data_IF_952829322978
#
_entry.id   IF_952829322978
#
_cell.length_a   1.000
_cell.length_b   1.000
_cell.length_c   1.000
_cell.angle_alpha   90.00
_cell.angle_beta   90.00
_cell.angle_gamma   90.00
#
_symmetry.space_group_name_H-M   'P 1'
#
loop_
_entity.id
_entity.type
_entity.pdbx_description
1 polymer ?
#
# COMPACT_ATOMS: atom_id res chain seq x y z
N UNK A 1 13.86 -2.10 -4.87
CA UNK A 1 12.65 -2.19 -4.03
C UNK A 1 12.90 -2.74 -2.58
N UNK A 2 12.24 -1.66 -1.68
CA UNK A 2 12.79 -2.08 -0.41
C UNK A 2 11.81 -1.99 0.74
N UNK A 3 11.60 -2.44 1.85
CA UNK A 3 10.61 -2.60 2.71
C UNK A 3 10.68 -1.74 4.20
N UNK A 4 10.11 -1.36 4.35
CA UNK A 4 9.61 -0.16 6.10
C UNK A 4 8.73 -1.28 6.70
N UNK A 5 9.58 -1.70 7.96
CA UNK A 5 8.60 -2.22 8.99
C UNK A 5 9.11 -1.67 10.26
N UNK A 6 8.47 -1.85 11.54
CA UNK A 6 8.58 -1.13 12.45
C UNK A 6 8.94 -2.38 13.60
N UNK A 7 10.23 -2.45 14.05
CA UNK A 7 10.75 -3.12 15.26
C UNK A 7 9.82 -3.06 16.20
N UNK A 8 10.19 -3.66 17.15
CA UNK A 8 10.06 -3.13 18.76
C UNK A 8 10.77 -3.65 19.86
N UNK A 9 10.61 -3.58 21.36
CA UNK A 9 12.19 -3.92 21.88
C UNK A 9 12.73 -5.48 21.87
N UNK A 10 11.91 -6.65 20.83
CA UNK A 10 12.60 -7.26 20.99
C UNK A 10 12.68 -7.43 19.72
N UNK A 11 12.86 -6.50 19.14
CA UNK A 11 13.25 -6.52 17.33
C UNK A 11 12.33 -6.75 16.64
N UNK A 12 12.88 -7.84 15.43
CA UNK A 12 11.91 -8.24 14.72
C UNK A 12 10.72 -9.84 15.17
N UNK A 13 11.18 -9.79 16.52
CA UNK A 13 10.54 -11.47 17.30
C UNK A 13 9.25 -10.66 17.76
N UNK A 14 9.19 -9.33 17.70
CA UNK A 14 8.44 -8.67 18.08
C UNK A 14 6.98 -8.69 17.61
N UNK A 15 7.01 -8.83 15.83
CA UNK A 15 6.70 -8.44 14.98
C UNK A 15 5.69 -9.79 13.90
N UNK A 16 4.75 -9.90 14.13
CA UNK A 16 3.74 -10.86 13.55
C UNK A 16 2.91 -10.11 12.04
N UNK A 17 2.26 -10.64 11.89
CA UNK A 17 1.88 -10.89 10.24
C UNK A 17 0.69 -10.04 10.71
N UNK A 18 -0.16 -10.47 11.62
CA UNK A 18 -1.57 -10.04 11.51
C UNK A 18 -1.88 -8.83 12.32
N UNK A 19 -0.45 -8.36 13.60
CA UNK A 19 -0.66 -7.56 14.53
C UNK A 19 0.20 -6.53 14.19
N UNK A 20 0.85 -6.85 13.99
CA UNK A 20 2.61 -6.31 13.33
C UNK A 20 3.47 -5.98 14.64
N UNK A 21 4.16 -4.57 14.94
CA UNK A 21 4.78 -4.26 15.70
C UNK A 21 3.16 -4.33 17.06
N UNK A 22 4.02 -4.51 18.30
CA UNK A 22 3.22 -4.14 18.88
C UNK A 22 2.72 -2.84 19.82
N UNK A 23 3.22 -1.90 19.19
CA UNK A 23 3.35 -0.56 19.39
C UNK A 23 2.64 0.07 18.33
N UNK A 24 2.82 -0.44 17.20
CA UNK A 24 2.19 -0.25 15.97
C UNK A 24 2.03 1.52 15.52
N UNK A 25 3.25 1.78 15.42
CA UNK A 25 3.32 3.12 15.09
C UNK A 25 3.68 3.86 13.74
N UNK A 26 2.16 3.82 13.02
CA UNK A 26 2.02 4.04 11.71
C UNK A 26 2.82 5.23 11.46
N UNK A 27 1.86 6.36 12.32
CA UNK A 27 3.13 7.76 12.19
C UNK A 27 4.33 7.58 12.04
N UNK A 28 5.25 7.08 12.80
CA UNK A 28 6.36 7.05 12.41
C UNK A 28 6.99 6.26 10.98
N UNK A 29 6.01 4.79 10.61
CA UNK A 29 6.43 4.42 9.85
C UNK A 29 6.05 5.56 8.21
N UNK A 30 5.18 6.32 8.12
CA UNK A 30 4.56 7.29 7.78
C UNK A 30 5.72 7.72 6.66
N UNK A 31 6.16 8.79 8.16
CA UNK A 31 7.31 10.24 8.08
C UNK A 31 8.36 9.83 7.80
N UNK A 32 8.49 8.03 8.32
CA UNK A 32 9.98 7.35 7.22
C UNK A 32 9.93 7.51 5.83
N UNK A 33 8.68 6.73 5.50
CA UNK A 33 8.49 6.41 4.06
C UNK A 33 8.23 8.14 3.16
N UNK A 34 7.39 9.00 3.88
CA UNK A 34 8.00 10.16 3.48
C UNK A 34 8.80 10.82 3.10
N UNK A 35 9.79 11.10 4.20
CA UNK A 35 11.38 11.56 4.18
C UNK A 35 12.28 10.91 3.12
N UNK A 36 11.88 9.35 2.71
CA UNK A 36 12.79 8.55 1.78
C UNK A 36 11.89 8.90 0.39
N UNK A 37 11.07 9.38 0.34
CA UNK A 37 10.31 9.74 -0.77
C UNK A 37 10.57 11.52 -1.29
N UNK A 38 11.38 11.87 -0.18
CA UNK A 38 11.44 13.52 -0.17
C UNK A 38 13.42 13.49 -0.35
N UNK A 39 14.31 12.46 -0.26
CA UNK A 39 15.44 12.70 0.38
C UNK A 39 16.43 12.74 -1.17
N UNK A 40 15.95 12.02 -2.12
CA UNK A 40 16.67 11.71 -3.31
C UNK A 40 16.30 12.68 -4.69
N UNK A 41 15.52 13.52 -4.28
CA UNK A 41 14.91 14.24 -5.56
C UNK A 41 13.70 13.69 -6.58
N UNK A 42 13.82 12.96 -7.77
CA UNK A 42 12.69 12.37 -8.07
C UNK A 42 12.89 11.29 -8.44
N UNK A 43 11.94 10.54 -7.86
CA UNK A 43 12.19 8.90 -7.22
C UNK A 43 12.39 8.51 -9.22
N UNK A 44 12.73 7.30 -9.67
CA UNK A 44 12.45 6.25 -10.47
C UNK A 44 10.92 5.93 -10.32
N UNK A 45 10.34 5.61 -11.41
CA UNK A 45 9.12 5.40 -11.46
C UNK A 45 9.29 3.61 -11.19
N UNK A 46 10.14 3.12 -11.47
CA UNK A 46 10.74 1.22 -11.10
C UNK A 46 10.85 1.11 -9.28
N UNK A 47 11.49 2.71 -8.50
CA UNK A 47 11.50 2.58 -7.39
C UNK A 47 10.34 1.90 -6.78
N UNK A 48 9.86 1.08 -5.95
CA UNK A 48 9.08 0.87 -4.93
C UNK A 48 9.32 0.62 -3.24
N UNK A 49 9.08 1.06 -2.65
CA UNK A 49 8.52 1.10 -1.43
C UNK A 49 7.69 0.33 -0.71
N UNK A 50 7.65 -0.40 -0.04
CA UNK A 50 6.07 -1.33 0.79
C UNK A 50 6.58 -0.89 2.28
N UNK A 51 5.47 -0.52 2.65
CA UNK A 51 5.24 -0.43 4.35
C UNK A 51 4.17 -1.06 4.75
N UNK A 52 4.87 -1.55 6.10
CA UNK A 52 3.68 -2.93 6.48
C UNK A 52 3.65 -2.26 7.85
N UNK A 53 2.40 -2.27 8.01
CA UNK A 53 1.60 -1.84 9.59
C UNK A 53 0.52 -2.30 9.65
N UNK A 54 0.64 -3.24 11.16
CA UNK A 54 -0.26 -4.44 11.16
C UNK A 54 -0.50 -5.32 9.82
N UNK A 55 -1.65 -5.83 9.64
CA UNK A 55 -1.73 -6.70 8.83
C UNK A 55 -1.91 -6.04 7.17
N UNK A 56 -1.77 -4.68 7.29
CA UNK A 56 -1.88 -4.00 5.92
C UNK A 56 -0.48 -3.62 5.61
N UNK A 57 -0.38 -3.56 4.00
CA UNK A 57 0.69 -3.04 3.47
C UNK A 57 0.18 -2.10 2.35
N UNK A 58 1.01 -1.05 2.61
CA UNK A 58 1.07 0.39 1.33
C UNK A 58 2.05 0.10 0.67
N UNK A 59 1.70 0.06 -0.91
CA UNK A 59 2.66 0.04 -1.91
C UNK A 59 3.18 1.25 -2.33
N UNK A 60 4.50 1.85 -2.63
CA UNK A 60 4.64 3.15 -3.59
C UNK A 60 5.45 3.02 -4.65
N UNK A 61 5.35 3.86 -5.30
CA UNK A 61 6.69 3.65 -6.62
C UNK A 61 6.98 5.50 -6.50
N UNK A 62 8.28 5.80 -7.08
CA UNK A 62 8.26 6.95 -7.67
C UNK A 62 7.02 8.06 -7.94
N UNK A 63 6.01 7.39 -8.80
CA UNK A 63 4.61 8.31 -9.34
C UNK A 63 3.72 8.95 -8.17
N UNK A 64 4.33 8.08 -6.76
CA UNK A 64 3.72 8.95 -5.77
C UNK A 64 4.25 10.33 -5.54
N UNK A 65 5.07 10.79 -5.90
CA UNK A 65 5.69 12.28 -5.51
C UNK A 65 4.14 12.83 -6.25
N UNK A 66 3.71 12.66 -7.22
CA UNK A 66 2.70 13.41 -8.25
C UNK A 66 1.78 13.50 -8.03
N UNK A 67 1.28 12.61 -6.68
CA UNK A 67 0.22 12.34 -6.22
C UNK A 67 0.04 13.37 -4.70
N UNK A 68 1.09 13.37 -4.41
CA UNK A 68 1.54 13.84 -2.61
C UNK A 68 1.82 15.35 -2.77
N UNK A 69 3.10 15.74 -3.64
CA UNK A 69 3.71 16.55 -3.60
C UNK A 69 3.13 17.48 -5.06
N UNK A 70 2.91 18.61 -4.56
CA UNK A 70 2.68 19.79 -5.63
C UNK A 70 3.85 20.51 -6.45
N UNK A 71 3.51 19.96 -7.48
CA UNK A 71 4.22 20.50 -8.46
C UNK A 71 4.68 22.54 -8.41
N UNK A 72 5.65 22.78 -8.26
CA UNK A 72 5.96 24.11 -8.34
C UNK A 72 6.23 25.09 -9.33
N UNK A 73 7.30 24.46 -10.09
CA UNK A 73 8.08 25.04 -11.11
C UNK A 73 8.52 24.27 -12.44
N UNK A 74 8.79 24.80 -13.53
CA UNK A 74 9.85 23.95 -14.19
C UNK A 74 10.91 24.49 -14.47
N UNK A 75 11.98 23.44 -14.54
CA UNK A 75 13.33 24.44 -14.10
C UNK A 75 13.83 24.58 -15.57
N UNK A 76 15.30 25.32 -16.16
CA UNK A 76 14.94 25.82 -17.16
C UNK A 76 16.04 24.43 -18.11
N UNK A 77 16.19 23.40 -17.62
CA UNK A 77 16.36 21.97 -18.07
C UNK A 77 15.05 21.49 -18.31
N UNK A 78 13.73 22.02 -18.15
CA UNK A 78 12.31 20.94 -18.49
C UNK A 78 12.19 20.18 -17.02
N UNK A 79 12.55 19.72 -16.75
CA UNK A 79 12.90 18.63 -15.23
C UNK A 79 11.57 20.01 -14.22
N UNK A 80 10.57 18.94 -13.76
CA UNK A 80 9.61 19.77 -12.93
C UNK A 80 10.13 19.77 -11.24
N UNK A 81 9.91 20.74 -10.51
CA UNK A 81 10.06 20.98 -9.27
C UNK A 81 9.46 20.86 -8.46
N UNK A 82 9.11 20.03 -7.47
CA UNK A 82 8.13 19.75 -6.45
C UNK A 82 8.10 20.42 -4.90
N UNK A 83 6.86 20.82 -4.72
CA UNK A 83 6.98 20.95 -3.01
C UNK A 83 7.25 19.99 -2.14
N UNK A 84 8.11 20.48 -0.81
CA UNK A 84 8.17 18.69 0.28
C UNK A 84 6.61 19.11 0.42
N UNK A 85 6.24 17.60 0.94
CA UNK A 85 4.94 17.30 1.49
C UNK A 85 5.30 17.40 2.93
N UNK A 86 4.36 17.75 3.55
CA UNK A 86 4.02 17.91 4.70
C UNK A 86 3.89 16.40 5.18
N UNK A 87 3.74 15.97 6.38
CA UNK A 87 3.45 14.78 7.43
C UNK A 87 2.04 14.68 7.27
N UNK A 88 1.28 15.87 7.62
CA UNK A 88 -0.18 15.82 7.28
C UNK A 88 -1.03 15.66 5.85
N UNK A 89 -0.28 16.42 5.07
CA UNK A 89 -0.60 16.54 3.19
C UNK A 89 -0.60 14.92 2.88
N UNK A 90 0.50 14.40 3.51
CA UNK A 90 1.06 13.04 3.08
C UNK A 90 0.03 11.77 3.54
N UNK A 91 -0.60 12.07 4.90
CA UNK A 91 -1.15 11.16 5.30
C UNK A 91 -2.98 11.41 5.11
N UNK A 92 -3.10 12.26 4.59
CA UNK A 92 -4.81 12.70 4.49
C UNK A 92 -4.54 12.04 2.83
N UNK A 93 -3.72 12.18 1.59
CA UNK A 93 -3.18 11.89 0.43
C UNK A 93 -3.33 10.27 0.49
N UNK A 94 -3.22 9.63 1.49
CA UNK A 94 -2.83 8.49 1.76
C UNK A 94 -4.62 7.62 1.92
N UNK A 95 -4.91 8.33 2.90
CA UNK A 95 -6.04 8.31 3.76
C UNK A 95 -7.46 8.10 2.67
N UNK A 96 -7.39 9.40 1.57
CA UNK A 96 -8.17 9.90 0.57
C UNK A 96 -8.26 8.43 -0.43
N UNK A 97 -7.30 7.82 -0.61
CA UNK A 97 -6.63 6.58 -1.65
C UNK A 97 -6.89 5.27 -0.72
N UNK A 98 -7.21 5.05 0.43
CA UNK A 98 -7.39 3.86 1.34
C UNK A 98 -8.30 3.13 0.19
N UNK A 99 -7.49 1.88 0.21
CA UNK A 99 -8.31 0.21 -0.83
C UNK A 99 -8.38 0.83 -2.24
N UNK A 100 -7.98 1.98 -2.40
CA UNK A 100 -8.02 2.10 -3.85
C UNK A 100 -7.11 2.77 -4.36
N UNK A 101 -6.00 1.65 -5.67
CA UNK A 101 -5.42 1.70 -6.06
C UNK A 101 -4.85 2.95 -7.37
N UNK A 102 -4.17 3.23 -7.04
CA UNK A 102 -3.83 4.52 -8.60
C UNK A 102 -2.40 4.55 -8.63
N UNK A 103 -2.26 5.34 -9.99
CA UNK A 103 -0.49 5.83 -10.32
C UNK A 103 0.31 6.31 -9.10
N UNK A 104 1.25 5.16 -8.57
CA UNK A 104 2.02 4.89 -8.21
C UNK A 104 1.92 4.78 -5.76
N UNK A 105 0.77 4.31 -6.22
CA UNK A 105 0.42 3.61 -5.12
C UNK A 105 -0.89 2.82 -4.84
N UNK A 106 -0.38 1.53 -4.05
CA UNK A 106 -1.68 0.43 -3.95
C UNK A 106 -1.93 0.02 -2.49
N UNK A 107 -3.09 -1.00 -2.14
CA UNK A 107 -3.00 -1.12 -0.75
C UNK A 107 -3.00 -2.45 -1.25
N UNK A 108 -2.49 -3.26 -0.26
CA UNK A 108 -3.03 -4.90 0.01
C UNK A 108 -3.22 -5.05 1.72
N UNK A 109 -4.89 -5.06 1.44
CA UNK A 109 -5.49 -4.84 2.90
C UNK A 109 -5.62 -6.58 3.32
N UNK A 110 -5.08 -6.55 4.72
CA UNK A 110 -5.91 -7.86 5.19
C UNK A 110 -7.35 -7.90 5.28
N UNK A 111 -8.01 -8.81 4.49
CA UNK A 111 -9.32 -9.26 4.38
C UNK A 111 -9.48 -10.40 5.21
N UNK A 112 -9.06 -10.03 6.52
CA UNK A 112 -9.14 -11.50 7.79
C UNK A 112 -10.67 -12.15 7.44
N UNK A 113 -11.58 -11.09 6.46
CA UNK A 113 -13.14 -11.84 6.63
C UNK A 113 -13.27 -12.39 5.23
N UNK A 114 -12.85 -12.40 4.29
CA UNK A 114 -13.01 -13.19 3.70
C UNK A 114 -12.89 -14.79 2.87
N UNK A 115 -12.03 -15.20 4.30
CA UNK A 115 -11.83 -16.80 4.54
C UNK A 115 -13.54 -17.38 5.47
N UNK A 116 -14.22 -16.68 5.48
CA UNK A 116 -15.32 -17.68 6.13
C UNK A 116 -16.68 -17.71 5.26
N UNK A 117 -16.74 -17.29 3.77
CA UNK A 117 -17.67 -17.48 2.42
C UNK A 117 -17.15 -18.57 1.76
N UNK A 118 -17.37 -19.55 2.00
CA UNK A 118 -17.78 -21.09 0.93
C UNK A 118 -17.48 -20.53 -0.02
N UNK A 119 -16.49 -21.31 -1.20
CA UNK A 119 -16.44 -21.38 -2.30
C UNK A 119 -16.66 -23.04 -2.08
N UNK A 120 -17.39 -23.32 -1.88
CA UNK A 120 -17.37 -25.04 -2.78
C UNK A 120 -16.59 -25.10 -4.14
N UNK A 121 -15.64 -25.97 -4.62
CA UNK A 121 -15.27 -26.09 -5.74
C UNK A 121 -16.65 -26.89 -6.44
N UNK A 122 -16.60 -26.67 -7.58
CA UNK A 122 -17.07 -26.71 -8.62
C UNK A 122 -18.72 -27.39 -8.52
N UNK A 123 -19.47 -27.31 -9.09
CA UNK A 123 -20.36 -27.99 -10.16
C UNK A 123 -20.97 -27.20 -11.10
N UNK A 124 -20.70 -26.96 -12.52
CA UNK A 124 -21.17 -26.25 -13.86
C UNK A 124 -22.75 -27.16 -13.78
N UNK A 125 -23.49 -26.10 -14.20
CA UNK A 125 -24.85 -26.74 -14.53
C UNK A 125 -25.13 -27.23 -15.75
N UNK A 126 -24.64 -28.41 -16.07
CA UNK A 126 -24.95 -28.90 -17.56
C UNK A 126 -25.50 -30.63 -17.16
N UNK A 127 -26.67 -30.35 -17.86
CA UNK A 127 -26.98 -32.00 -18.01
C UNK A 127 -27.76 -32.89 -16.84
N UNK A 128 -28.94 -32.35 -16.56
CA UNK A 128 -29.90 -33.63 -15.76
C UNK A 128 -30.84 -33.65 -17.06
N UNK A 129 -31.08 -35.00 -17.89
CA UNK A 129 -31.97 -35.23 -18.95
C UNK A 129 -32.68 -35.83 -17.89
N UNK A 130 -34.15 -35.49 -18.27
CA UNK A 130 -35.22 -36.14 -17.99
C UNK A 130 -35.07 -37.17 -18.46
N UNK A 131 -35.41 -38.53 -17.65
CA UNK A 131 -35.70 -39.78 -18.30
C UNK A 131 -37.24 -40.11 -17.42
N UNK A 132 -38.44 -40.28 -18.00
CA UNK A 132 -39.33 -41.17 -17.30
C UNK A 132 -39.52 -42.83 -17.91
N UNK A 133 -39.34 -43.20 -16.38
CA UNK A 133 -40.12 -45.01 -16.59
C UNK A 133 -40.96 -44.67 -15.51
N UNK A 134 -41.75 -45.16 -16.02
CA UNK A 134 -42.83 -46.21 -15.41
C UNK A 134 -44.12 -45.78 -15.45
#
# INVERSE_FOLDING_TARGET
HFCLFQGDDHGCRGWDIKQGSRRNRWDTLLDAMLKCVMMDGTWHHETKCSLFVGADAVHVNGAVQQVVMKAIKQTEDGRTRYSPATVWHWEDALWRSFGVDQPGLSWELDHADQLDGRHIRGETPQQRQAHPRG
#
